data_IF_493326832413
#
_entry.id   IF_493326832413
#
_cell.length_a   1.000
_cell.length_b   1.000
_cell.length_c   1.000
_cell.angle_alpha   90.00
_cell.angle_beta   90.00
_cell.angle_gamma   90.00
#
_symmetry.space_group_name_H-M   'P 1'
#
loop_
_entity.id
_entity.type
_entity.pdbx_description
1 polymer ?
#
# COMPACT_ATOMS: atom_id res chain seq x y z
N UNK A 1 11.15 -13.80 -0.89
CA UNK A 1 11.26 -12.32 -1.96
C UNK A 1 11.30 -10.89 -1.27
N UNK A 2 11.79 -9.69 -1.42
CA UNK A 2 11.64 -8.78 -0.37
C UNK A 2 11.69 -7.86 -1.00
N UNK A 3 10.16 -7.28 -0.96
CA UNK A 3 10.03 -5.48 -2.01
C UNK A 3 11.25 -4.50 -1.42
N UNK A 4 11.37 -4.25 -0.06
CA UNK A 4 12.20 -2.96 0.59
C UNK A 4 13.77 -3.21 -0.11
N UNK A 5 14.05 -4.40 -0.72
CA UNK A 5 15.33 -4.55 -1.56
C UNK A 5 15.13 -3.36 -2.51
N UNK A 6 14.20 -3.17 -3.57
CA UNK A 6 14.01 -2.27 -4.71
C UNK A 6 14.02 -1.03 -4.17
N UNK A 7 13.66 -0.76 -2.98
CA UNK A 7 13.23 0.46 -2.51
C UNK A 7 14.68 1.47 -1.72
N UNK A 8 15.39 0.24 -0.95
CA UNK A 8 16.46 0.59 -0.45
C UNK A 8 17.77 0.64 -0.46
N UNK A 9 18.04 -0.87 -1.20
CA UNK A 9 19.32 -1.19 -1.28
C UNK A 9 19.71 -0.68 -2.86
N UNK A 10 18.93 -1.48 -3.27
CA UNK A 10 18.89 -1.36 -4.81
C UNK A 10 17.87 -0.77 -5.67
N UNK A 11 17.84 0.78 -5.45
CA UNK A 11 16.54 1.47 -5.45
C UNK A 11 16.25 1.31 -7.37
N UNK A 12 15.61 0.90 -7.91
CA UNK A 12 14.68 0.99 -8.77
C UNK A 12 14.06 2.14 -9.17
N UNK A 13 14.51 2.79 -10.39
CA UNK A 13 13.91 3.93 -11.28
C UNK A 13 12.38 3.83 -11.56
N UNK A 14 12.57 2.67 -11.79
CA UNK A 14 11.21 2.14 -12.95
C UNK A 14 10.13 1.69 -11.56
N UNK A 15 10.03 1.72 -10.86
CA UNK A 15 8.99 1.06 -9.58
C UNK A 15 7.74 1.65 -9.54
N UNK A 16 6.30 1.42 -9.59
CA UNK A 16 5.26 2.24 -9.53
C UNK A 16 5.20 3.33 -8.87
N UNK A 17 4.57 4.25 -8.98
CA UNK A 17 4.39 5.80 -8.36
C UNK A 17 3.41 5.66 -7.25
N UNK A 18 2.37 4.57 -7.51
CA UNK A 18 0.98 4.58 -7.13
C UNK A 18 0.85 3.44 -6.20
N UNK A 19 0.84 3.84 -4.92
CA UNK A 19 0.73 2.41 -3.76
C UNK A 19 -1.00 2.64 -3.07
N UNK A 20 -1.31 1.51 -2.60
CA UNK A 20 -2.92 1.87 -2.35
C UNK A 20 -1.98 -0.06 -1.73
N UNK A 21 -2.17 0.41 0.26
CA UNK A 21 -1.73 -0.66 1.07
C UNK A 21 -2.52 -0.65 2.17
N UNK A 22 -3.35 -1.74 2.73
CA UNK A 22 -4.48 -1.99 3.05
C UNK A 22 -4.07 -3.41 4.43
N UNK A 23 -4.57 -3.44 5.58
CA UNK A 23 -4.30 -4.40 6.68
C UNK A 23 -5.55 -4.17 7.63
N UNK A 24 -5.59 -5.54 8.48
CA UNK A 24 -6.80 -4.91 8.62
C UNK A 24 -5.81 -5.09 10.31
N UNK A 25 -6.29 -4.34 11.94
CA UNK A 25 -5.76 -3.91 12.82
C UNK A 25 -6.41 -5.46 13.61
N UNK A 26 -6.81 -6.48 13.18
CA UNK A 26 -7.03 -7.69 14.04
C UNK A 26 -6.32 -8.59 12.97
N UNK A 27 -5.57 -8.34 11.81
CA UNK A 27 -4.50 -9.28 11.64
C UNK A 27 -3.50 -9.58 12.28
N UNK A 28 -3.09 -11.32 12.53
CA UNK A 28 -2.31 -11.84 12.89
C UNK A 28 -1.35 -12.63 12.55
N UNK A 29 -2.00 -12.79 11.16
CA UNK A 29 -0.41 -13.20 10.07
C UNK A 29 0.97 -12.84 10.06
N UNK A 30 1.25 -11.51 10.15
CA UNK A 30 2.41 -10.52 10.44
C UNK A 30 2.52 -9.69 11.42
N UNK A 31 3.43 -8.82 11.64
CA UNK A 31 3.03 -7.94 12.63
C UNK A 31 2.95 -6.43 11.62
N UNK A 32 2.50 -5.65 12.26
CA UNK A 32 1.51 -4.66 11.29
C UNK A 32 2.89 -3.04 11.11
N UNK A 33 4.08 -3.31 11.46
CA UNK A 33 5.08 -2.72 11.43
C UNK A 33 5.81 -3.33 10.18
N UNK A 34 5.83 -4.71 9.19
CA UNK A 34 6.24 -5.10 8.22
C UNK A 34 5.39 -4.31 7.05
N UNK A 35 4.08 -3.92 7.52
CA UNK A 35 3.14 -2.77 6.07
C UNK A 35 4.01 -1.38 6.58
N UNK A 36 3.53 -1.12 8.08
CA UNK A 36 3.80 0.44 8.26
C UNK A 36 5.76 0.63 7.58
N UNK A 37 6.02 -0.12 7.42
CA UNK A 37 7.92 0.04 7.58
C UNK A 37 8.18 0.18 5.35
N UNK A 38 7.21 -0.92 5.01
CA UNK A 38 7.18 -0.68 3.50
C UNK A 38 6.23 0.60 3.15
N UNK A 39 5.73 1.23 3.78
CA UNK A 39 4.46 2.55 3.25
C UNK A 39 5.33 3.28 3.96
N UNK A 40 6.12 3.22 4.64
CA UNK A 40 7.17 4.17 5.48
C UNK A 40 8.09 4.85 3.82
N UNK A 41 9.16 3.54 3.62
CA UNK A 41 9.65 3.66 2.76
C UNK A 41 9.32 4.09 1.60
N UNK A 42 8.13 4.15 1.27
CA UNK A 42 7.90 4.38 -0.41
C UNK A 42 7.40 5.82 -0.15
N UNK A 43 6.47 6.40 0.83
CA UNK A 43 6.63 7.85 1.36
C UNK A 43 8.21 8.62 1.10
N UNK A 44 8.98 8.05 1.92
CA UNK A 44 10.47 8.70 1.90
C UNK A 44 10.96 8.85 0.81
N UNK A 45 10.54 7.66 -0.59
CA UNK A 45 10.85 8.25 -1.37
C UNK A 45 9.54 9.19 -2.62
N UNK A 46 8.80 10.17 -2.10
CA UNK A 46 8.12 10.69 -2.63
C UNK A 46 7.13 10.04 -3.57
N UNK A 47 6.80 8.91 -3.52
CA UNK A 47 5.69 7.90 -4.12
C UNK A 47 4.17 8.73 -3.64
N UNK A 48 3.23 8.34 -4.34
CA UNK A 48 2.12 8.48 -3.82
C UNK A 48 1.60 7.29 -3.32
N UNK A 49 1.12 7.51 -1.86
CA UNK A 49 1.02 6.93 -0.87
C UNK A 49 -0.54 6.82 -0.54
N UNK A 50 -1.25 6.05 -0.23
CA UNK A 50 -2.98 5.65 0.33
C UNK A 50 -2.59 4.36 1.00
N UNK A 51 -2.13 4.57 2.44
CA UNK A 51 -1.95 3.01 3.15
C UNK A 51 -2.85 3.70 4.49
N UNK A 52 -3.62 2.29 4.96
CA UNK A 52 -4.53 2.71 6.27
C UNK A 52 -4.41 0.97 6.77
N UNK A 53 -5.04 1.29 8.00
CA UNK A 53 -5.64 -0.01 8.92
C UNK A 53 -6.93 -0.08 8.53
N UNK A 54 -7.62 -1.28 8.42
CA UNK A 54 -9.30 -1.35 8.82
C UNK A 54 -9.68 -1.91 10.21
N UNK A 55 -9.85 -0.99 11.00
CA UNK A 55 -10.33 -1.40 12.26
C UNK A 55 -11.10 -2.71 12.21
N UNK A 56 -10.93 -3.44 13.73
CA UNK A 56 -11.87 -4.70 13.70
C UNK A 56 -11.38 -6.12 12.92
N UNK A 57 -10.58 -6.00 11.66
CA UNK A 57 -10.54 -6.81 10.67
C UNK A 57 -9.41 -7.46 10.78
N UNK A 58 -9.44 -8.28 10.15
CA UNK A 58 -8.70 -9.56 10.44
C UNK A 58 -8.15 -9.78 8.62
N UNK A 59 -6.80 -10.99 8.54
CA UNK A 59 -6.87 -10.59 7.43
C UNK A 59 -7.23 -10.84 5.87
N UNK A 60 -6.98 -11.16 4.74
CA UNK A 60 -7.84 -11.18 3.42
C UNK A 60 -8.66 -9.54 3.48
N UNK A 61 -9.31 -8.90 4.55
CA UNK A 61 -9.91 -8.06 4.48
C UNK A 61 -9.98 -7.35 3.21
N UNK A 62 -11.37 -6.88 2.38
CA UNK A 62 -11.67 -6.12 1.68
C UNK A 62 -12.67 -4.92 1.67
N UNK A 63 -13.05 -4.22 2.75
CA UNK A 63 -13.92 -3.53 2.87
C UNK A 63 -14.36 -2.08 2.32
N UNK A 64 -13.15 -1.51 1.40
CA UNK A 64 -13.36 -0.84 0.64
C UNK A 64 -13.28 -0.45 -1.07
N UNK A 65 -13.63 -1.41 -1.88
CA UNK A 65 -13.00 -2.14 -2.69
C UNK A 65 -14.28 -0.73 -3.75
N UNK A 66 -15.21 -0.16 -3.39
CA UNK A 66 -15.57 0.92 -4.10
C UNK A 66 -14.39 2.58 -3.87
N UNK A 67 -13.77 2.63 -3.23
CA UNK A 67 -12.81 3.47 -2.74
C UNK A 67 -11.67 3.13 -3.70
N UNK A 68 -10.90 1.87 -3.64
CA UNK A 68 -9.82 1.34 -4.44
C UNK A 68 -10.82 1.75 -6.31
N UNK A 69 -11.46 1.36 -6.55
CA UNK A 69 -11.51 1.99 -7.59
C UNK A 69 -11.64 3.24 -8.12
N UNK A 70 -12.29 3.94 -7.20
CA UNK A 70 -11.50 5.78 -7.82
C UNK A 70 -10.88 5.65 -7.27
N UNK A 71 -9.84 5.69 -6.60
CA UNK A 71 -8.27 5.90 -6.52
C UNK A 71 -7.73 5.41 -7.95
N UNK A 72 -8.44 4.04 -8.38
CA UNK A 72 -8.01 3.69 -9.44
C UNK A 72 -8.14 4.63 -10.75
N UNK A 73 -9.06 5.48 -10.70
CA UNK A 73 -9.87 5.75 -11.60
C UNK A 73 -8.94 7.64 -11.63
N UNK A 74 -8.59 7.88 -10.38
CA UNK A 74 -7.99 8.84 -10.10
C UNK A 74 -6.75 9.04 -10.51
N UNK A 75 -5.69 7.72 -10.40
CA UNK A 75 -4.60 7.39 -10.63
C UNK A 75 -4.45 7.20 -12.33
N UNK A 76 -5.25 6.95 -13.03
CA UNK A 76 -5.18 6.50 -14.54
C UNK A 76 -5.78 8.02 -15.11
N UNK A 77 -6.63 9.04 -14.44
CA UNK A 77 -7.49 10.01 -15.38
C UNK A 77 -8.47 8.94 -16.22
N UNK A 78 -9.37 7.80 -15.65
CA UNK A 78 -10.14 7.22 -16.52
C UNK A 78 -11.04 7.70 -15.63
N UNK A 79 -12.36 8.60 -16.94
CA UNK A 79 -13.49 8.93 -16.64
C UNK A 79 -14.45 7.90 -17.55
N UNK A 80 -15.28 7.45 -17.19
CA UNK A 80 -16.25 6.80 -18.00
C UNK A 80 -18.03 7.72 -18.32
#
# INVERSE_FOLDING_TARGET
MNPMYHLLEKHNPNRSKHWWIRLGTSDTDTSHVISTNLAAAVDNLGDDLNHSFYWDQGHATNVDPGDFIKWVAKVTGYKK
#
